data_IF_210403524351
#
_entry.id   IF_210403524351
#
_cell.length_a   1.000
_cell.length_b   1.000
_cell.length_c   1.000
_cell.angle_alpha   90.00
_cell.angle_beta   90.00
_cell.angle_gamma   90.00
#
_symmetry.space_group_name_H-M   'P 1'
#
loop_
_entity.id
_entity.type
_entity.pdbx_description
1 polymer ?
#
# COMPACT_ATOMS: atom_id res chain seq x y z
N UNK A 1 16.73 3.49 11.33
CA UNK A 1 16.11 4.42 11.33
C UNK A 1 14.42 4.45 10.66
N UNK A 2 13.56 4.52 11.81
CA UNK A 2 12.07 4.75 12.13
C UNK A 2 11.59 6.56 11.96
N UNK A 3 10.63 6.61 11.04
CA UNK A 3 9.88 7.66 11.22
C UNK A 3 8.64 7.84 10.89
N UNK A 4 7.73 8.68 11.10
CA UNK A 4 6.37 9.01 10.63
C UNK A 4 5.95 10.03 10.25
N UNK A 5 5.34 10.29 9.34
CA UNK A 5 4.76 11.62 8.47
C UNK A 5 3.84 11.70 8.84
N UNK A 6 3.43 13.38 8.71
CA UNK A 6 2.25 13.68 8.74
C UNK A 6 1.53 13.89 7.11
N UNK A 7 0.05 13.88 6.96
CA UNK A 7 0.30 13.26 5.04
C UNK A 7 -0.52 14.48 4.60
N UNK A 8 -0.95 15.48 5.54
CA UNK A 8 -1.66 16.47 4.86
C UNK A 8 -0.66 17.52 3.93
N UNK A 9 0.72 17.55 4.27
CA UNK A 9 2.01 18.07 3.06
C UNK A 9 1.84 17.38 1.73
N UNK A 10 2.18 16.13 2.38
CA UNK A 10 2.57 15.38 0.99
C UNK A 10 1.79 13.61 1.02
N UNK A 11 2.14 13.13 -0.45
CA UNK A 11 1.54 11.82 -0.04
C UNK A 11 2.79 10.94 -0.08
N UNK A 12 2.58 9.61 0.34
CA UNK A 12 3.83 8.87 1.17
C UNK A 12 5.17 8.29 -0.08
N UNK A 13 4.69 8.67 -1.35
CA UNK A 13 5.70 8.88 -2.87
C UNK A 13 6.95 9.56 -2.29
N UNK A 14 6.83 10.74 -1.64
CA UNK A 14 7.63 12.19 -1.53
C UNK A 14 8.42 11.50 -0.32
N UNK A 15 7.79 11.23 0.68
CA UNK A 15 8.30 10.58 1.75
C UNK A 15 9.28 9.56 1.78
N UNK A 16 9.00 8.36 1.07
CA UNK A 16 9.60 7.75 0.65
C UNK A 16 11.43 7.58 0.03
N UNK A 17 10.56 9.01 -1.47
CA UNK A 17 11.93 9.55 -1.95
C UNK A 17 13.19 10.25 -0.87
N UNK A 18 12.78 10.76 0.35
CA UNK A 18 13.81 11.54 1.32
C UNK A 18 14.17 10.47 1.97
N UNK A 19 13.72 9.49 2.28
CA UNK A 19 14.32 8.06 3.55
C UNK A 19 15.38 8.00 2.38
N UNK A 20 14.58 7.36 1.26
CA UNK A 20 15.77 6.18 0.00
C UNK A 20 17.15 7.30 -0.19
N UNK A 21 16.77 8.60 -0.13
CA UNK A 21 18.04 9.44 -0.09
C UNK A 21 19.02 9.32 0.50
N UNK A 22 18.46 9.72 2.18
CA UNK A 22 19.15 9.52 3.65
C UNK A 22 19.74 8.28 3.41
N UNK A 23 19.15 6.99 3.40
CA UNK A 23 19.74 5.48 3.73
C UNK A 23 20.45 5.61 2.47
N UNK A 24 20.43 5.39 1.60
CA UNK A 24 21.70 5.32 0.14
C UNK A 24 22.86 6.14 -0.36
N UNK A 25 22.59 7.36 0.20
CA UNK A 25 23.94 8.77 0.43
C UNK A 25 24.34 7.48 1.88
N UNK A 26 23.90 7.54 2.90
CA UNK A 26 24.67 6.74 4.33
C UNK A 26 25.09 5.40 3.24
N UNK A 27 24.69 4.34 2.63
CA UNK A 27 25.01 3.47 2.45
C UNK A 27 26.45 3.56 1.82
N UNK A 28 26.29 4.59 0.81
CA UNK A 28 26.93 4.36 -0.86
C UNK A 28 28.11 5.47 -1.04
N UNK A 29 27.92 6.66 0.05
CA UNK A 29 29.06 7.80 0.16
C UNK A 29 29.53 7.39 1.16
N UNK A 30 28.98 6.38 2.30
CA UNK A 30 29.73 6.02 3.75
C UNK A 30 30.03 7.28 4.51
N UNK A 31 29.32 8.46 4.70
CA UNK A 31 29.74 9.84 5.46
C UNK A 31 30.19 9.41 6.77
N UNK A 32 30.46 8.34 7.34
CA UNK A 32 30.62 7.99 8.69
C UNK A 32 32.14 7.34 8.69
N UNK A 33 32.82 7.51 9.44
CA UNK A 33 34.06 6.34 9.76
C UNK A 33 33.79 5.44 10.68
N UNK A 34 34.66 4.31 11.08
CA UNK A 34 34.22 2.89 11.55
C UNK A 34 33.93 3.25 13.21
N UNK A 35 34.17 4.48 13.73
CA UNK A 35 32.68 4.48 15.03
C UNK A 35 32.02 5.61 15.05
N UNK A 36 31.65 5.83 14.34
CA UNK A 36 30.11 6.12 14.07
C UNK A 36 30.27 7.77 13.73
N UNK A 37 30.92 8.35 13.81
CA UNK A 37 31.12 10.31 13.15
C UNK A 37 31.64 10.75 11.79
N UNK A 38 30.95 11.39 11.43
CA UNK A 38 31.23 12.08 10.43
C UNK A 38 32.68 12.32 10.17
N UNK A 39 32.80 11.82 8.61
CA UNK A 39 34.11 11.89 8.34
C UNK A 39 34.66 13.32 7.58
N UNK A 40 35.73 14.20 8.21
CA UNK A 40 35.75 15.96 7.78
C UNK A 40 36.48 15.75 8.94
N UNK A 41 36.90 17.05 9.36
CA UNK A 41 37.18 18.17 10.41
C UNK A 41 35.57 18.48 10.73
N UNK A 42 36.11 18.61 12.30
CA UNK A 42 34.51 19.25 13.20
C UNK A 42 34.91 20.79 13.07
N UNK A 43 34.19 21.79 12.42
CA UNK A 43 34.07 23.11 12.09
C UNK A 43 34.25 23.71 13.78
N UNK A 44 32.49 23.16 14.46
CA UNK A 44 31.33 24.03 14.64
C UNK A 44 31.10 23.09 15.85
N UNK A 45 30.51 22.72 16.75
CA UNK A 45 29.62 21.76 17.67
C UNK A 45 29.14 22.89 18.16
N UNK A 46 27.14 22.18 17.76
CA UNK A 46 26.80 23.72 18.58
C UNK A 46 26.04 22.73 19.78
N UNK A 47 25.61 23.57 20.89
CA UNK A 47 25.36 23.15 21.89
C UNK A 47 23.84 23.33 21.65
N UNK A 48 23.00 21.85 22.11
CA UNK A 48 21.93 21.93 22.13
C UNK A 48 21.25 22.83 23.40
N UNK A 49 20.08 23.37 22.88
CA UNK A 49 18.97 24.00 23.45
C UNK A 49 18.06 23.34 24.20
N UNK A 50 17.67 23.56 25.47
CA UNK A 50 16.56 22.53 25.88
C UNK A 50 15.48 23.28 25.92
N UNK A 51 14.55 23.20 25.11
CA UNK A 51 12.92 23.57 25.36
C UNK A 51 12.50 23.15 26.42
N UNK A 52 11.93 24.25 27.37
CA UNK A 52 11.05 24.43 28.24
C UNK A 52 9.83 25.01 28.41
N UNK A 53 9.42 24.08 28.89
CA UNK A 53 7.28 24.63 29.01
C UNK A 53 7.20 24.37 30.42
N UNK A 54 6.47 25.70 30.47
CA UNK A 54 5.92 26.31 31.80
C UNK A 54 4.28 24.85 31.52
N UNK A 55 4.26 23.89 32.63
CA UNK A 55 2.65 23.40 32.67
C UNK A 55 1.83 23.56 33.82
N UNK A 56 0.62 24.15 33.68
CA UNK A 56 -0.35 24.77 34.63
C UNK A 56 -1.19 23.44 34.74
N UNK A 57 -2.02 23.39 35.77
CA UNK A 57 -2.85 22.48 35.83
C UNK A 57 -3.45 22.03 34.56
N UNK A 58 -4.69 22.77 33.56
CA UNK A 58 -4.90 22.79 32.60
C UNK A 58 -3.99 21.92 31.74
N UNK A 59 -3.04 22.67 31.67
CA UNK A 59 -1.77 21.46 30.42
C UNK A 59 -1.67 20.00 31.15
N UNK A 60 -1.83 20.33 32.42
CA UNK A 60 -1.12 18.65 32.98
C UNK A 60 -2.80 17.88 32.76
N UNK A 61 -3.51 18.40 32.76
CA UNK A 61 -5.02 17.27 32.67
C UNK A 61 -4.91 17.36 31.00
N UNK A 62 -4.90 17.68 30.12
CA UNK A 62 -4.46 17.85 28.79
C UNK A 62 -3.84 16.58 28.48
N UNK A 63 -2.72 16.54 28.75
CA UNK A 63 -1.81 15.61 28.92
C UNK A 63 -2.42 14.87 29.19
N UNK A 64 -3.16 13.94 30.06
CA UNK A 64 -4.01 12.94 30.82
C UNK A 64 -4.61 12.66 29.89
N UNK A 65 -5.55 13.38 29.39
CA UNK A 65 -6.43 13.29 28.62
C UNK A 65 -6.14 12.49 27.07
N UNK A 66 -4.99 13.20 26.49
CA UNK A 66 -4.15 12.90 25.67
C UNK A 66 -3.46 11.57 25.26
N UNK A 67 -2.94 11.17 26.52
CA UNK A 67 -2.57 9.80 26.65
C UNK A 67 -3.45 8.46 26.98
N UNK A 68 -4.62 9.04 27.45
CA UNK A 68 -5.70 8.00 27.88
C UNK A 68 -6.35 7.85 26.42
N UNK A 69 -6.68 8.75 25.84
CA UNK A 69 -6.71 8.79 24.19
C UNK A 69 -5.72 7.41 23.20
N UNK A 70 -4.55 8.32 23.56
CA UNK A 70 -3.40 7.68 22.61
C UNK A 70 -3.34 5.56 22.77
N UNK A 71 -3.61 5.95 24.01
CA UNK A 71 -2.96 4.94 24.77
C UNK A 71 -4.18 3.54 24.46
N UNK A 72 -5.97 4.22 24.04
CA UNK A 72 -7.05 3.55 23.84
C UNK A 72 -6.58 3.23 22.37
N UNK A 73 -6.43 4.32 21.76
CA UNK A 73 -6.20 3.76 19.70
C UNK A 73 -4.57 2.80 19.44
N UNK A 74 -3.67 2.88 20.75
CA UNK A 74 -2.32 1.82 20.70
C UNK A 74 -3.32 0.77 21.08
N UNK A 75 -3.91 0.31 21.62
CA UNK A 75 -4.07 -0.62 22.44
C UNK A 75 -5.30 -1.47 21.57
N UNK A 76 -5.92 -0.74 20.82
CA UNK A 76 -7.11 -1.06 19.33
C UNK A 76 -6.27 -1.39 18.58
N UNK A 77 -5.14 -0.72 18.22
CA UNK A 77 -4.85 -0.91 16.88
C UNK A 77 -3.60 -2.30 16.41
N UNK A 78 -4.52 -2.94 15.44
CA UNK A 78 -2.97 -4.05 15.39
C UNK A 78 -2.78 -3.91 13.99
N UNK A 79 -1.36 -4.42 13.70
CA UNK A 79 -0.80 -4.33 12.19
C UNK A 79 0.55 -5.38 12.24
N UNK A 80 -0.02 -6.73 11.29
CA UNK A 80 0.68 -7.69 10.97
C UNK A 80 1.00 -7.40 9.89
N UNK A 81 2.53 -8.08 9.74
CA UNK A 81 3.15 -7.68 8.85
C UNK A 81 4.46 -8.87 8.19
N UNK A 82 4.67 -8.87 7.36
CA UNK A 82 5.56 -9.77 6.80
C UNK A 82 6.53 -9.26 5.21
N UNK A 83 8.31 -9.81 5.35
CA UNK A 83 8.36 -10.11 3.99
C UNK A 83 8.85 -11.35 3.28
N UNK A 84 7.77 -11.21 2.26
CA UNK A 84 7.63 -12.51 1.34
C UNK A 84 8.87 -12.76 0.64
N UNK A 85 9.40 -14.16 0.65
CA UNK A 85 10.53 -14.02 -0.28
C UNK A 85 10.67 -15.33 -1.12
N UNK A 86 9.38 -16.06 -1.04
CA UNK A 86 9.58 -17.19 -1.80
C UNK A 86 9.33 -16.61 -3.62
N UNK A 87 9.15 -15.71 -3.61
CA UNK A 87 8.92 -14.72 -4.96
C UNK A 87 8.68 -13.45 -5.02
N UNK A 88 9.30 -13.05 -5.99
CA UNK A 88 8.92 -11.54 -6.31
C UNK A 88 8.30 -11.39 -7.80
N UNK A 89 8.56 -9.72 -8.18
CA UNK A 89 7.91 -9.19 -9.64
C UNK A 89 8.86 -10.10 -10.76
N UNK A 90 9.66 -10.63 -10.39
CA UNK A 90 10.58 -11.24 -11.66
C UNK A 90 9.62 -12.49 -11.85
N UNK A 91 9.36 -13.09 -11.01
CA UNK A 91 8.10 -14.36 -11.04
C UNK A 91 6.83 -13.56 -11.44
N UNK A 92 6.24 -12.32 -11.53
CA UNK A 92 5.00 -11.82 -12.15
C UNK A 92 4.88 -11.59 -13.76
N UNK A 93 6.27 -11.52 -14.23
CA UNK A 93 6.57 -11.15 -15.43
C UNK A 93 6.16 -12.39 -16.19
N UNK A 94 6.81 -13.58 -16.11
CA UNK A 94 6.35 -14.78 -16.46
C UNK A 94 4.95 -14.82 -16.74
N UNK A 95 4.20 -14.53 -15.53
CA UNK A 95 2.50 -14.20 -16.32
C UNK A 95 2.16 -12.95 -17.21
N UNK A 96 3.20 -12.20 -17.63
CA UNK A 96 2.76 -10.96 -18.33
C UNK A 96 1.92 -10.13 -18.25
N UNK A 97 2.26 -9.92 -16.84
CA UNK A 97 1.01 -9.12 -16.13
C UNK A 97 2.10 -7.84 -15.22
N UNK A 98 1.06 -6.61 -15.03
CA UNK A 98 1.68 -5.83 -13.76
C UNK A 98 2.00 -6.39 -12.76
N UNK A 99 3.09 -6.42 -12.03
CA UNK A 99 3.34 -6.45 -10.31
C UNK A 99 2.78 -6.09 -9.75
N UNK A 100 2.00 -4.33 -9.83
CA UNK A 100 1.53 -3.96 -8.96
C UNK A 100 -0.75 -4.88 -8.73
N UNK A 101 -0.61 -4.60 -10.23
CA UNK A 101 -1.91 -5.37 -10.92
C UNK A 101 -2.04 -6.73 -10.10
N UNK A 102 -1.15 -7.79 -10.20
CA UNK A 102 -0.93 -9.24 -9.51
C UNK A 102 -1.05 -8.50 -7.94
N UNK A 103 -0.84 -8.43 -7.68
CA UNK A 103 -0.68 -8.00 -6.26
C UNK A 103 -2.22 -7.43 -5.77
N UNK A 104 -2.51 -6.85 -6.71
CA UNK A 104 -3.95 -6.20 -5.98
C UNK A 104 -5.02 -7.25 -6.46
N UNK A 105 -5.08 -7.99 -7.06
CA UNK A 105 -5.59 -9.50 -7.43
C UNK A 105 -5.39 -10.08 -6.72
N UNK A 106 -3.94 -10.24 -5.74
CA UNK A 106 -4.14 -11.26 -4.89
C UNK A 106 -4.61 -10.89 -4.05
N UNK A 107 -4.78 -9.28 -3.38
CA UNK A 107 -5.63 -8.68 -2.40
C UNK A 107 -7.26 -9.00 -3.15
N UNK A 108 -7.53 -8.87 -3.62
CA UNK A 108 -9.41 -8.84 -4.07
C UNK A 108 -9.50 -10.44 -3.60
N UNK A 109 -8.57 -11.56 -4.29
CA UNK A 109 -9.00 -12.87 -3.84
C UNK A 109 -8.56 -13.27 -2.34
N UNK A 110 -7.68 -12.12 -1.29
CA UNK A 110 -7.46 -12.67 -0.24
C UNK A 110 -8.90 -12.41 0.66
N UNK A 111 -9.35 -11.36 -0.10
CA UNK A 111 -10.39 -10.31 1.15
C UNK A 111 -11.79 -10.99 0.79
N UNK A 112 -12.43 -11.92 -0.16
CA UNK A 112 -13.20 -12.42 -0.39
C UNK A 112 -12.95 -13.65 -0.04
N UNK A 113 -11.73 -14.65 0.28
CA UNK A 113 -11.69 -15.58 1.03
C UNK A 113 -11.84 -15.25 2.57
N UNK A 114 -11.76 -14.28 3.42
CA UNK A 114 -12.27 -13.45 4.22
C UNK A 114 -13.12 -13.12 4.87
N UNK A 115 -13.99 -12.05 3.74
CA UNK A 115 -15.00 -11.63 4.16
C UNK A 115 -16.30 -12.18 3.12
N UNK A 116 -16.15 -13.20 2.31
CA UNK A 116 -16.67 -13.89 1.86
C UNK A 116 -17.94 -13.03 0.68
N UNK A 117 -17.37 -11.74 0.53
CA UNK A 117 -18.30 -11.10 -0.45
C UNK A 117 -17.22 -10.09 -1.51
N UNK A 118 -17.69 -9.64 -2.01
CA UNK A 118 -17.04 -8.37 -2.59
C UNK A 118 -17.28 -6.68 -2.25
N UNK A 119 -16.20 -6.49 -1.91
CA UNK A 119 -16.61 -4.58 -1.46
C UNK A 119 -15.69 -3.86 -2.06
N UNK A 120 -15.93 -2.48 -1.82
CA UNK A 120 -14.96 -1.45 -2.34
C UNK A 120 -13.77 -1.56 -1.89
N UNK A 121 -12.81 -1.21 -2.84
CA UNK A 121 -11.57 -0.96 -2.74
C UNK A 121 -10.52 0.00 -3.17
N UNK A 122 -10.16 0.92 -1.97
CA UNK A 122 -9.08 1.69 -2.33
C UNK A 122 -7.80 1.76 -2.87
N UNK A 123 -7.16 2.73 -4.20
CA UNK A 123 -5.88 2.42 -4.52
C UNK A 123 -5.77 3.93 -4.74
N UNK A 124 -4.20 4.48 -4.07
CA UNK A 124 -4.27 5.61 -4.82
C UNK A 124 -3.19 5.25 -5.97
N UNK A 125 -3.78 6.38 -7.04
CA UNK A 125 -3.08 6.95 -8.32
C UNK A 125 -2.33 7.83 -8.06
N UNK A 126 -1.26 8.60 -8.44
CA UNK A 126 -0.54 9.41 -8.36
C UNK A 126 -0.76 10.90 -9.44
N UNK A 127 -1.37 12.10 -8.93
CA UNK A 127 -1.93 13.12 -10.00
C UNK A 127 -0.86 13.42 -10.65
N UNK A 128 0.54 13.35 -10.02
CA UNK A 128 1.59 14.23 -10.09
C UNK A 128 1.99 14.95 -11.60
N UNK A 129 1.06 14.33 -12.91
CA UNK A 129 1.09 14.92 -13.65
C UNK A 129 0.57 15.99 -13.96
N UNK A 130 0.12 16.81 -13.08
CA UNK A 130 -1.06 18.02 -12.81
C UNK A 130 -0.40 19.00 -11.67
N UNK A 131 -0.48 20.39 -12.13
CA UNK A 131 0.40 20.99 -10.98
C UNK A 131 -0.83 20.71 -9.99
N UNK A 132 0.06 21.19 -8.21
CA UNK A 132 -0.88 20.61 -7.33
C UNK A 132 -1.23 19.39 -7.39
N UNK A 133 -1.62 18.41 -8.25
CA UNK A 133 -2.03 16.86 -7.91
C UNK A 133 -1.58 16.00 -6.98
N UNK A 134 -2.40 15.67 -6.46
CA UNK A 134 -2.19 14.66 -5.20
C UNK A 134 -2.49 13.10 -5.36
N UNK A 135 -3.41 12.76 -5.34
CA UNK A 135 -4.04 11.66 -5.90
C UNK A 135 -5.85 11.43 -6.34
N UNK A 136 -5.90 10.48 -7.09
CA UNK A 136 -6.79 10.15 -7.58
C UNK A 136 -7.25 8.51 -6.86
N UNK A 137 -8.44 8.15 -7.34
CA UNK A 137 -8.76 6.42 -6.81
C UNK A 137 -8.79 5.57 -7.85
N UNK A 138 -8.07 4.38 -7.91
CA UNK A 138 -8.22 3.44 -8.41
C UNK A 138 -9.13 2.59 -7.69
N UNK A 139 -10.51 1.84 -8.51
CA UNK A 139 -11.03 0.80 -7.71
C UNK A 139 -10.80 -0.46 -7.91
N UNK A 140 -10.02 -0.89 -7.19
CA UNK A 140 -9.27 -2.51 -7.38
C UNK A 140 -10.13 -3.72 -7.60
N UNK A 141 -11.45 -3.36 -6.39
CA UNK A 141 -12.56 -3.98 -6.64
C UNK A 141 -13.79 -4.14 -8.46
N UNK A 142 -13.58 -4.73 -9.11
CA UNK A 142 -14.25 -4.34 -10.78
C UNK A 142 -14.79 -5.74 -10.77
N UNK A 143 -15.64 -5.67 -12.20
CA UNK A 143 -16.13 -7.16 -12.97
C UNK A 143 -15.35 -7.85 -12.90
N UNK A 144 -13.83 -7.43 -13.64
CA UNK A 144 -13.13 -8.50 -14.41
C UNK A 144 -12.13 -9.08 -12.80
N UNK A 145 -12.12 -8.28 -11.81
CA UNK A 145 -11.31 -8.99 -10.71
C UNK A 145 -12.48 -10.04 -9.91
N UNK A 146 -13.58 -9.23 -10.04
CA UNK A 146 -14.60 -10.64 -9.71
C UNK A 146 -14.64 -11.82 -10.33
N UNK A 147 -14.74 -11.25 -11.54
CA UNK A 147 -14.34 -12.94 -12.24
C UNK A 147 -13.40 -13.87 -12.31
N UNK A 148 -12.21 -13.06 -11.84
CA UNK A 148 -11.10 -13.80 -11.97
C UNK A 148 -11.27 -14.25 -10.24
N UNK A 149 -11.50 -13.86 -9.56
CA UNK A 149 -12.00 -14.58 -8.25
C UNK A 149 -12.11 -15.94 -8.19
N UNK A 150 -14.05 -15.37 -8.42
CA UNK A 150 -14.78 -16.70 -8.81
C UNK A 150 -14.12 -18.02 -9.46
N UNK A 151 -13.21 -17.23 -10.57
CA UNK A 151 -13.08 -18.38 -11.64
C UNK A 151 -11.51 -19.21 -10.83
N UNK A 152 -10.79 -18.51 -9.98
CA UNK A 152 -9.57 -19.07 -9.47
C UNK A 152 -10.23 -20.24 -8.49
N UNK A 153 -11.21 -19.72 -7.54
CA UNK A 153 -11.88 -20.54 -6.43
C UNK A 153 -12.67 -22.04 -7.08
N UNK A 154 -12.92 -21.98 -8.04
CA UNK A 154 -13.63 -23.56 -8.85
C UNK A 154 -12.52 -24.22 -8.74
N UNK A 155 -13.26 -25.68 -8.41
CA UNK A 155 -12.17 -26.81 -8.60
C UNK A 155 -12.11 -27.49 -10.12
N UNK A 156 -12.99 -26.78 -10.31
CA UNK A 156 -13.32 -27.48 -11.84
C UNK A 156 -13.01 -26.73 -13.31
N UNK A 157 -12.08 -25.76 -13.31
CA UNK A 157 -11.77 -25.00 -13.65
C UNK A 157 -10.20 -24.89 -14.40
N UNK A 158 -9.62 -25.46 -15.64
CA UNK A 158 -8.25 -25.55 -15.60
C UNK A 158 -7.21 -24.27 -15.28
N UNK A 159 -5.79 -24.89 -15.16
CA UNK A 159 -5.21 -23.55 -15.26
C UNK A 159 -4.72 -22.47 -16.42
N UNK A 160 -5.37 -22.82 -17.36
CA UNK A 160 -5.13 -21.95 -18.48
C UNK A 160 -6.27 -21.12 -18.72
N UNK A 161 -6.93 -21.54 -17.92
CA UNK A 161 -8.89 -20.11 -18.02
C UNK A 161 -8.73 -19.53 -17.11
N UNK A 162 -8.01 -20.36 -15.65
CA UNK A 162 -7.82 -19.26 -14.27
C UNK A 162 -6.37 -18.30 -14.77
N UNK A 163 -5.20 -18.57 -15.48
CA UNK A 163 -4.36 -17.84 -16.02
C UNK A 163 -5.08 -16.67 -16.73
N UNK A 164 -5.50 -17.00 -17.75
CA UNK A 164 -6.33 -16.09 -18.66
C UNK A 164 -6.94 -14.64 -18.33
N UNK A 165 -7.70 -15.17 -17.11
CA UNK A 165 -8.84 -14.61 -16.23
C UNK A 165 -8.20 -13.59 -14.86
N UNK A 166 -6.79 -14.39 -14.73
CA UNK A 166 -5.89 -12.99 -14.38
C UNK A 166 -5.27 -12.08 -15.12
N UNK A 167 -4.79 -12.60 -16.58
CA UNK A 167 -4.58 -11.47 -17.54
C UNK A 167 -5.42 -10.14 -17.88
N UNK A 168 -6.60 -10.61 -17.98
CA UNK A 168 -7.90 -10.05 -18.21
C UNK A 168 -7.68 -8.93 -17.25
N UNK A 169 -8.00 -9.49 -15.55
CA UNK A 169 -8.37 -8.99 -14.46
C UNK A 169 -7.19 -7.06 -14.49
N UNK A 170 -6.04 -8.05 -14.37
CA UNK A 170 -4.39 -7.65 -14.81
C UNK A 170 -4.98 -6.24 -15.54
N UNK A 171 -5.20 -6.21 -16.92
CA UNK A 171 -4.98 -5.60 -18.01
C UNK A 171 -5.99 -4.27 -17.40
N UNK A 172 -7.13 -5.10 -17.05
CA UNK A 172 -8.39 -3.39 -17.16
C UNK A 172 -7.61 -3.20 -15.88
N UNK A 173 -7.51 -3.66 -14.51
CA UNK A 173 -6.65 -2.83 -13.58
C UNK A 173 -5.61 -2.09 -13.93
N UNK A 174 -4.31 -2.31 -14.89
CA UNK A 174 -3.80 -1.41 -15.66
C UNK A 174 -4.07 -0.11 -16.54
N UNK A 175 -5.21 -0.58 -17.30
CA UNK A 175 -5.88 0.18 -17.96
C UNK A 175 -6.35 1.77 -17.07
N UNK A 176 -7.08 1.45 -16.19
CA UNK A 176 -8.03 2.03 -15.49
C UNK A 176 -7.35 2.86 -14.18
N UNK A 177 -6.09 2.07 -13.65
CA UNK A 177 -4.66 3.15 -13.56
C UNK A 177 -3.85 4.21 -13.76
N UNK A 178 -3.81 3.58 -15.13
CA UNK A 178 -3.35 4.88 -16.43
C UNK A 178 -4.05 5.79 -16.63
N UNK A 179 -5.48 5.59 -16.75
CA UNK A 179 -6.70 6.43 -17.26
C UNK A 179 -7.11 7.16 -16.19
N UNK A 180 -7.14 6.75 -14.72
CA UNK A 180 -6.67 7.54 -13.53
C UNK A 180 -5.75 8.84 -13.49
N UNK A 181 -4.59 7.87 -13.79
CA UNK A 181 -3.64 9.22 -13.77
C UNK A 181 -3.48 10.40 -14.60
N UNK A 182 -4.23 9.48 -15.82
CA UNK A 182 -4.51 11.14 -17.11
C UNK A 182 -5.79 12.25 -16.93
N UNK A 183 -6.20 11.73 -15.66
CA UNK A 183 -7.36 13.04 -14.96
C UNK A 183 -8.97 12.02 -15.41
N UNK A 184 -8.54 11.33 -16.07
CA UNK A 184 -10.21 10.62 -16.09
C UNK A 184 -10.72 9.36 -15.01
N UNK A 185 -10.46 9.17 -13.72
CA UNK A 185 -10.75 8.93 -12.46
C UNK A 185 -12.07 9.82 -11.82
N UNK A 186 -12.79 8.87 -11.79
CA UNK A 186 -14.30 9.64 -11.10
C UNK A 186 -14.56 9.86 -10.09
N UNK A 187 -13.49 9.60 -9.07
CA UNK A 187 -13.86 9.51 -7.34
C UNK A 187 -13.57 11.05 -6.77
N UNK A 188 -12.54 11.70 -7.23
CA UNK A 188 -11.94 13.49 -6.96
C UNK A 188 -13.16 14.29 -7.61
N UNK A 189 -13.41 13.97 -8.93
CA UNK A 189 -14.58 14.93 -10.07
C UNK A 189 -15.96 14.30 -9.23
N UNK A 190 -16.49 13.22 -8.43
CA UNK A 190 -17.95 12.98 -7.80
C UNK A 190 -17.38 13.79 -5.97
N UNK A 191 -16.47 14.09 -5.83
CA UNK A 191 -16.24 14.79 -4.18
C UNK A 191 -15.93 16.53 -5.04
N UNK A 192 -15.74 16.52 -5.80
CA UNK A 192 -15.72 18.38 -5.94
C UNK A 192 -17.46 18.99 -6.29
N UNK A 193 -17.97 17.76 -7.08
CA UNK A 193 -19.00 17.53 -7.51
C UNK A 193 -20.14 17.66 -5.28
N UNK A 194 -20.21 16.86 -5.17
CA UNK A 194 -20.42 16.79 -3.70
C UNK A 194 -19.99 18.12 -2.92
N UNK A 195 -18.67 18.71 -2.78
CA UNK A 195 -18.37 19.99 -1.79
C UNK A 195 -19.39 20.76 -2.96
N UNK A 196 -19.52 21.14 -4.34
CA UNK A 196 -20.40 21.96 -5.06
C UNK A 196 -21.82 21.78 -4.21
N UNK A 197 -22.45 21.08 -4.13
CA UNK A 197 -23.72 20.80 -4.37
C UNK A 197 -24.35 20.99 -2.66
N UNK A 198 -23.11 20.75 -1.41
CA UNK A 198 -23.38 21.10 -0.23
C UNK A 198 -23.31 22.43 0.10
N UNK A 199 -22.32 23.34 -0.48
CA UNK A 199 -22.16 24.55 -0.23
C UNK A 199 -23.44 25.23 -1.21
N UNK A 200 -23.65 24.68 -2.19
CA UNK A 200 -25.05 25.32 -2.85
C UNK A 200 -26.13 25.21 -2.10
N UNK A 201 -26.73 23.83 -0.95
CA UNK A 201 -27.30 23.45 -0.61
C UNK A 201 -28.39 22.32 -0.86
N UNK A 202 -27.45 21.79 -1.99
CA UNK A 202 -28.46 21.37 -3.10
C UNK A 202 -28.52 19.59 -3.10
N UNK A 203 -29.24 19.59 -2.13
CA UNK A 203 -29.40 17.83 -2.07
C UNK A 203 -29.47 17.19 -3.30
N UNK A 204 -28.20 16.01 -3.19
CA UNK A 204 -28.43 15.59 -4.30
C UNK A 204 -27.66 13.92 -3.57
N UNK A 205 -29.31 13.03 -3.59
CA UNK A 205 -29.49 11.75 -3.18
C UNK A 205 -28.00 10.54 -3.95
N UNK A 206 -28.23 10.54 -4.93
CA UNK A 206 -26.96 9.98 -5.64
C UNK A 206 -25.57 10.35 -5.43
N UNK A 207 -24.93 11.27 -4.84
CA UNK A 207 -24.16 11.64 -3.89
C UNK A 207 -24.07 11.10 -2.81
N UNK A 208 -25.09 11.79 -2.13
CA UNK A 208 -24.94 11.30 -0.41
C UNK A 208 -25.73 9.31 -0.52
N UNK A 209 -25.53 8.81 -1.69
CA UNK A 209 -25.39 7.35 -1.63
C UNK A 209 -23.99 6.26 -1.88
N UNK A 210 -22.92 7.79 -2.68
CA UNK A 210 -22.00 7.41 -3.25
C UNK A 210 -21.07 7.30 -1.97
N UNK A 211 -20.92 8.90 -1.29
CA UNK A 211 -19.95 8.83 0.02
C UNK A 211 -20.34 8.33 1.06
N UNK A 212 -22.08 8.14 1.32
CA UNK A 212 -22.60 7.12 2.47
C UNK A 212 -21.99 5.51 2.28
N UNK A 213 -20.98 5.06 1.47
CA UNK A 213 -20.53 3.96 1.27
C UNK A 213 -18.73 3.91 1.24
N UNK A 214 -18.54 2.89 2.87
CA UNK A 214 -17.27 2.71 3.16
C UNK A 214 -16.36 1.95 2.04
N UNK A 215 -15.05 2.35 2.14
CA UNK A 215 -13.89 1.30 1.65
C UNK A 215 -13.53 0.49 2.39
N UNK A 216 -14.29 -0.88 2.23
CA UNK A 216 -13.58 -1.75 3.29
C UNK A 216 -12.38 -2.45 3.15
N UNK A 217 -11.60 -2.33 2.06
CA UNK A 217 -10.12 -2.45 1.64
C UNK A 217 -9.62 -1.21 1.12
N UNK A 218 -8.51 -0.42 2.32
CA UNK A 218 -7.47 0.51 1.86
C UNK A 218 -6.24 0.31 1.50
N UNK A 219 -6.04 0.21 0.49
CA UNK A 219 -4.57 -0.09 -0.02
C UNK A 219 -3.51 0.95 -0.26
N UNK A 220 -2.02 0.59 -0.55
CA UNK A 220 -1.68 1.70 -0.95
C UNK A 220 -0.10 0.52 -1.30
N UNK A 221 1.17 0.75 -2.72
CA UNK A 221 1.73 1.09 -2.62
C UNK A 221 3.06 1.81 -2.04
N UNK A 222 3.95 1.39 -1.29
CA UNK A 222 5.20 2.26 -1.37
C UNK A 222 5.73 1.81 -2.29
N UNK A 223 6.55 2.66 -3.14
CA UNK A 223 7.77 2.33 -4.30
C UNK A 223 8.51 2.83 -3.54
N UNK A 224 9.58 1.52 -4.14
CA UNK A 224 10.93 1.71 -3.80
C UNK A 224 11.61 2.10 -5.29
N UNK A 225 12.62 1.92 -5.01
CA UNK A 225 13.91 2.55 -6.27
C UNK A 225 13.90 3.92 -7.07
N UNK A 226 13.62 4.86 -6.15
CA UNK A 226 12.98 6.36 -6.72
C UNK A 226 14.65 7.05 -6.98
N UNK A 227 15.58 6.36 -6.19
CA UNK A 227 17.49 7.08 -6.70
C UNK A 227 17.95 6.10 -7.54
N UNK A 228 16.89 6.89 -9.01
CA UNK A 228 18.01 6.27 -10.27
C UNK A 228 19.57 5.97 -10.12
N UNK A 229 20.24 6.66 -9.55
CA UNK A 229 21.75 6.64 -9.10
C UNK A 229 21.89 5.47 -8.75
N UNK A 230 20.99 5.05 -7.95
CA UNK A 230 21.70 3.55 -7.23
C UNK A 230 20.78 2.07 -7.81
N UNK A 231 20.20 2.55 -8.52
CA UNK A 231 19.19 1.52 -9.16
C UNK A 231 20.05 -0.22 -9.45
N UNK A 232 20.81 0.15 -10.22
CA UNK A 232 21.80 -1.09 -10.31
C UNK A 232 22.17 -2.19 -9.14
N UNK A 233 22.72 -1.01 -8.34
CA UNK A 233 23.03 -1.92 -6.88
C UNK A 233 21.78 -2.45 -5.88
N UNK A 234 20.37 -1.49 -5.88
CA UNK A 234 19.61 -1.81 -5.39
C UNK A 234 18.98 -3.34 -6.12
N UNK A 235 19.08 -3.79 -7.80
CA UNK A 235 18.94 -4.65 -8.02
C UNK A 235 19.65 -5.96 -7.91
N UNK A 236 20.81 -5.83 -7.15
CA UNK A 236 21.52 -7.19 -6.95
C UNK A 236 21.75 -7.00 -5.24
N UNK A 237 21.64 -6.16 -4.45
CA UNK A 237 21.79 -6.39 -3.25
C UNK A 237 20.31 -6.79 -2.00
N UNK A 238 19.86 -7.62 -1.38
CA UNK A 238 18.88 -8.03 -0.84
C UNK A 238 18.61 -7.43 0.38
N UNK A 239 20.07 -7.19 1.31
CA UNK A 239 20.36 -6.17 2.32
C UNK A 239 19.71 -4.87 2.49
N UNK A 240 19.68 -4.28 0.70
CA UNK A 240 19.05 -2.84 0.87
C UNK A 240 17.51 -2.33 0.83
N UNK A 241 16.87 -3.68 0.29
CA UNK A 241 15.48 -3.73 0.72
C UNK A 241 15.13 -3.59 2.30
N UNK A 242 14.17 -2.96 2.52
CA UNK A 242 13.23 -2.47 3.32
C UNK A 242 12.17 -2.63 3.73
N UNK A 243 11.21 -3.29 4.51
CA UNK A 243 9.66 -3.55 4.33
C UNK A 243 8.61 -2.58 4.18
N UNK A 244 9.34 -1.15 4.57
CA UNK A 244 7.98 -0.17 4.18
C UNK A 244 7.43 -0.16 5.64
N UNK A 245 7.16 1.46 5.83
CA UNK A 245 5.65 0.56 6.87
C UNK A 245 4.42 0.51 6.31
N UNK A 246 3.21 1.37 7.10
CA UNK A 246 2.28 1.26 6.48
C UNK A 246 1.35 2.44 7.40
N UNK A 247 -0.01 2.36 7.11
CA UNK A 247 -0.98 3.47 7.96
C UNK A 247 -2.02 2.61 8.67
N UNK A 248 -2.76 3.19 9.53
CA UNK A 248 -3.78 2.45 10.18
C UNK A 248 -5.01 2.32 9.20
N UNK A 249 -5.56 1.42 9.90
CA UNK A 249 -7.09 0.93 9.48
C UNK A 249 -7.83 2.20 8.94
N UNK A 250 -8.02 2.99 7.75
CA UNK A 250 -8.92 3.90 7.93
C UNK A 250 -10.64 3.71 8.32
N UNK A 251 -11.26 4.28 8.78
CA UNK A 251 -12.74 4.48 9.48
C UNK A 251 -13.16 3.73 8.18
N UNK A 252 -13.97 3.57 9.04
CA UNK A 252 -15.61 2.55 8.12
C UNK A 252 -14.40 1.36 7.05
N UNK A 253 -13.11 0.74 7.07
CA UNK A 253 -12.42 0.29 6.39
C UNK A 253 -12.19 -0.72 7.27
N UNK A 254 -12.33 -2.07 6.66
CA UNK A 254 -12.16 -3.80 7.56
C UNK A 254 -10.51 -3.61 7.38
N UNK A 255 -9.89 -3.20 6.62
CA UNK A 255 -8.02 -3.52 6.41
C UNK A 255 -7.82 -2.07 5.92
N UNK A 256 -6.80 -1.93 6.47
CA UNK A 256 -5.52 -1.14 5.81
C UNK A 256 -4.24 -1.96 5.50
N UNK A 257 -3.81 -1.85 3.87
CA UNK A 257 -2.74 -2.37 3.58
C UNK A 257 -1.33 -1.97 2.86
N UNK A 258 -0.35 -1.76 3.51
CA UNK A 258 0.76 -1.42 2.86
C UNK A 258 1.18 -2.42 1.75
N UNK A 259 1.97 -2.13 0.64
CA UNK A 259 2.92 -3.11 0.02
C UNK A 259 4.26 -2.58 -0.42
N UNK A 260 4.94 -3.37 -0.53
CA UNK A 260 6.10 -3.26 -1.57
C UNK A 260 6.79 -4.44 -1.90
N UNK A 261 7.29 -3.64 -3.37
CA UNK A 261 7.83 -4.87 -4.19
C UNK A 261 8.98 -4.64 -4.14
N UNK A 262 9.72 -5.42 -3.62
CA UNK A 262 11.36 -5.14 -3.98
C UNK A 262 12.04 -5.33 -5.43
N UNK A 263 13.41 -4.38 -5.58
CA UNK A 263 13.81 -3.89 -6.39
C UNK A 263 14.45 -5.30 -6.79
N UNK A 264 15.08 -6.13 -5.99
CA UNK A 264 15.97 -7.28 -6.58
C UNK A 264 15.21 -8.19 -7.25
N UNK A 265 13.86 -7.94 -7.31
CA UNK A 265 12.82 -8.96 -8.49
C UNK A 265 12.31 -10.42 -7.23
N UNK A 266 12.62 -10.34 -6.16
CA UNK A 266 12.63 -12.30 -5.81
C UNK A 266 11.68 -11.89 -4.22
N UNK A 267 11.60 -10.86 -3.83
CA UNK A 267 10.52 -10.42 -2.61
C UNK A 267 9.94 -9.29 -2.61
N UNK A 268 8.56 -9.28 -1.71
CA UNK A 268 8.01 -8.45 -1.18
C UNK A 268 7.57 -8.15 -0.28
N UNK A 269 7.33 -6.96 0.77
CA UNK A 269 6.86 -6.93 2.12
C UNK A 269 5.10 -6.44 2.14
N UNK A 270 4.46 -6.67 3.00
CA UNK A 270 3.03 -6.07 3.22
C UNK A 270 2.88 -6.42 4.84
N UNK A 271 2.06 -4.69 5.10
CA UNK A 271 1.52 -4.38 6.48
C UNK A 271 0.24 -4.42 6.07
N UNK A 272 -0.48 -5.12 6.92
CA UNK A 272 -2.20 -5.48 6.88
C UNK A 272 -2.53 -5.02 8.83
N UNK A 273 -2.84 -4.22 8.51
CA UNK A 273 -3.41 -3.09 9.39
C UNK A 273 -5.10 -3.30 9.85
N UNK A 274 -5.37 -3.45 11.10
CA UNK A 274 -6.81 -3.31 11.71
C UNK A 274 -6.89 -2.88 13.10
N UNK A 275 -8.36 -2.70 13.35
CA UNK A 275 -8.85 -1.97 14.70
C UNK A 275 -9.36 -3.93 15.85
N UNK A 276 -8.82 -4.00 16.77
CA UNK A 276 -9.46 -5.20 17.34
C UNK A 276 -10.80 -5.04 17.68
N UNK A 277 -11.32 -3.72 17.89
CA UNK A 277 -12.27 -3.77 17.47
C UNK A 277 -13.61 -3.91 16.70
N UNK A 278 -12.84 -4.09 15.45
CA UNK A 278 -13.94 -5.03 14.60
C UNK A 278 -13.75 -6.21 14.71
N UNK A 279 -15.01 -6.56 15.36
CA UNK A 279 -15.13 -8.48 15.46
C UNK A 279 -14.74 -9.37 14.23
N UNK A 280 -15.20 -8.72 12.78
CA UNK A 280 -15.40 -9.23 11.92
C UNK A 280 -14.13 -9.36 10.82
N UNK A 281 -12.70 -9.08 11.78
CA UNK A 281 -11.58 -8.02 11.07
C UNK A 281 -10.26 -9.00 11.67
N UNK A 282 -9.40 -9.56 11.49
CA UNK A 282 -7.86 -10.13 11.97
C UNK A 282 -6.69 -9.84 10.94
N UNK A 283 -5.69 -9.28 11.40
CA UNK A 283 -4.62 -9.00 10.75
C UNK A 283 -4.24 -9.93 10.19
N UNK A 284 -3.56 -10.95 11.13
CA UNK A 284 -2.70 -12.08 11.02
C UNK A 284 -3.85 -13.05 10.21
N UNK A 285 -5.08 -13.56 9.75
CA UNK A 285 -6.18 -14.33 9.32
C UNK A 285 -6.02 -13.60 8.17
N UNK A 286 -6.17 -12.15 7.45
CA UNK A 286 -5.95 -11.47 6.70
C UNK A 286 -4.91 -11.78 5.88
N UNK A 287 -3.99 -10.94 6.65
CA UNK A 287 -2.14 -11.62 6.20
C UNK A 287 -1.81 -12.99 5.47
N UNK A 288 -2.52 -13.92 6.08
CA UNK A 288 -1.82 -15.57 5.81
C UNK A 288 -2.84 -15.57 4.55
N UNK A 289 -4.44 -15.14 4.44
CA UNK A 289 -5.00 -15.19 2.80
C UNK A 289 -4.34 -14.43 2.13
N UNK A 290 -3.74 -13.33 2.37
CA UNK A 290 -2.65 -12.79 0.99
C UNK A 290 -1.63 -13.20 1.12
N UNK A 291 -1.06 -14.24 1.88
CA UNK A 291 0.10 -14.97 1.31
C UNK A 291 -0.20 -16.57 0.52
N UNK A 292 -1.30 -16.79 0.77
CA UNK A 292 -2.45 -18.27 0.17
C UNK A 292 -2.19 -18.02 -1.06
N UNK A 293 -3.29 -16.43 -1.29
CA UNK A 293 -3.56 -16.52 -2.47
C UNK A 293 -2.43 -15.99 -3.10
N UNK A 294 -1.26 -15.49 -2.99
CA UNK A 294 -0.22 -15.33 -3.97
C UNK A 294 0.70 -16.56 -4.49
N UNK A 295 0.01 -17.48 -2.83
CA UNK A 295 1.03 -19.07 -3.60
C UNK A 295 0.00 -19.86 -4.41
N UNK A 296 -1.15 -19.40 -4.66
CA UNK A 296 -2.07 -20.30 -4.97
C UNK A 296 -2.22 -19.29 -6.91
N UNK A 297 -1.91 -18.21 -7.32
CA UNK A 297 -1.73 -17.63 -8.31
C UNK A 297 -0.64 -18.05 -8.73
N UNK A 298 0.40 -18.36 -8.29
CA UNK A 298 2.05 -19.24 -8.13
C UNK A 298 1.42 -20.12 -9.29
N UNK A 299 0.84 -21.16 -8.64
CA UNK A 299 0.87 -22.39 -8.80
C UNK A 299 -0.03 -22.65 -10.40
N UNK A 300 -0.88 -21.83 -10.41
CA UNK A 300 -1.69 -21.54 -11.72
C UNK A 300 -0.72 -21.22 -12.75
N UNK A 301 0.00 -19.92 -12.80
CA UNK A 301 0.95 -19.22 -13.82
C UNK A 301 2.16 -21.02 -14.13
N UNK A 302 2.67 -21.10 -12.88
CA UNK A 302 3.42 -22.47 -12.96
C UNK A 302 2.87 -23.92 -13.76
N UNK A 303 1.87 -24.06 -13.46
CA UNK A 303 1.16 -25.42 -14.39
C UNK A 303 1.07 -25.00 -15.61
N UNK A 304 0.40 -23.51 -15.66
CA UNK A 304 0.00 -23.72 -16.97
C UNK A 304 1.61 -23.47 -18.12
N UNK A 305 2.79 -22.72 -17.65
CA UNK A 305 4.30 -23.12 -18.14
C UNK A 305 4.54 -24.31 -18.31
N UNK A 306 4.12 -25.00 -17.98
CA UNK A 306 4.81 -26.63 -17.64
C UNK A 306 3.85 -27.24 -19.41
N UNK A 307 2.36 -26.78 -19.32
CA UNK A 307 1.51 -27.59 -20.48
C UNK A 307 2.34 -26.53 -21.74
N UNK A 308 2.94 -25.42 -22.05
CA UNK A 308 3.05 -24.98 -22.89
C UNK A 308 4.66 -25.15 -23.42
N UNK A 309 5.28 -26.27 -22.88
CA UNK A 309 6.54 -27.28 -22.72
C UNK A 309 6.51 -28.59 -23.27
N UNK A 310 4.59 -28.69 -23.01
CA UNK A 310 5.25 -30.45 -23.42
C UNK A 310 3.94 -30.24 -25.29
N UNK A 311 3.49 -29.25 -25.46
CA UNK A 311 3.27 -28.95 -26.51
C UNK A 311 4.08 -29.03 -27.57
#
# INVERSE_FOLDING_TARGET
>A
FSSNAEHSPCDAMIYVQVREYIKYHEQFESPYGPDGHCIGSVDHVPQPERLCWDMDQETLDAIDEAYKASKHVADDFRNSNVVFTEYGKDFMKKARVSPDAYIQMALQMAYFKDQGKFEQTYEPAVMRLFKEGRTETVRSCSLWSCDFVRTMLKKDVDSKKKLEKLKEACDHHQDYYRTAMAGKGVDRHLFALYVVARYLEIKVPFLDNVFGRNWSLSTSQTPQHQMVEYAKALNKEPSLFWPAGGFACPDGSNYGVCYTIGTTGDRMSFHVTTWDSLENTNADRFLNHILESLREIREVVESTAKMCKME
#
